data_IF_984228970883
#
_entry.id   IF_984228970883
#
_cell.length_a   1.000
_cell.length_b   1.000
_cell.length_c   1.000
_cell.angle_alpha   90.00
_cell.angle_beta   90.00
_cell.angle_gamma   90.00
#
_symmetry.space_group_name_H-M   'P 1'
#
loop_
_entity.id
_entity.type
_entity.pdbx_description
1 polymer ?
#
# COMPACT_ATOMS: atom_id res chain seq x y z
N UNK A 1 11.80 8.90 12.79
CA UNK A 1 11.25 7.97 11.51
C UNK A 1 10.19 8.15 11.34
N UNK A 2 9.51 7.98 12.24
CA UNK A 2 7.98 7.59 12.69
C UNK A 2 7.00 8.10 11.39
N UNK A 3 7.34 9.33 11.13
CA UNK A 3 6.90 10.04 10.10
C UNK A 3 6.76 9.85 8.57
N UNK A 4 8.29 9.28 8.19
CA UNK A 4 8.60 8.88 6.81
C UNK A 4 7.48 7.41 6.58
N UNK A 5 6.89 6.58 7.31
CA UNK A 5 6.40 5.51 7.63
C UNK A 5 4.99 5.60 7.30
N UNK A 6 4.27 6.77 8.10
CA UNK A 6 3.30 7.12 7.49
C UNK A 6 2.91 7.86 6.33
N UNK A 7 3.85 9.18 5.94
CA UNK A 7 3.74 9.28 4.23
C UNK A 7 4.00 8.15 3.03
N UNK A 8 4.54 7.47 3.84
CA UNK A 8 4.94 6.18 2.50
C UNK A 8 3.33 4.81 2.41
N UNK A 9 3.01 5.20 3.49
CA UNK A 9 1.59 4.33 3.73
C UNK A 9 0.52 5.01 3.26
N UNK A 10 0.23 6.42 3.56
CA UNK A 10 -0.34 7.11 2.63
C UNK A 10 -0.49 7.16 0.80
N UNK A 11 0.80 7.44 0.90
CA UNK A 11 1.59 7.70 -0.64
C UNK A 11 0.75 5.88 -1.42
N UNK A 12 1.32 4.91 -0.86
CA UNK A 12 0.82 3.76 -1.22
C UNK A 12 -0.72 3.64 -0.99
N UNK A 13 -1.51 3.96 -0.21
CA UNK A 13 -2.80 3.99 -0.17
C UNK A 13 -3.57 4.95 -1.26
N UNK A 14 -2.93 6.15 -1.29
CA UNK A 14 -3.29 7.19 -2.51
C UNK A 14 -3.17 6.91 -4.13
N UNK A 15 -1.66 5.93 -3.95
CA UNK A 15 -1.73 5.15 -5.43
C UNK A 15 -2.58 4.01 -5.64
N UNK A 16 -3.12 2.89 -4.98
CA UNK A 16 -4.60 2.45 -5.39
C UNK A 16 -5.63 3.15 -5.37
N UNK A 17 -5.58 3.77 -4.63
CA UNK A 17 -7.59 4.60 -5.20
C UNK A 17 -7.26 5.48 -6.85
N UNK A 18 -5.96 5.86 -6.71
CA UNK A 18 -5.64 6.42 -7.66
C UNK A 18 -5.81 5.89 -8.98
N UNK A 19 -5.17 4.56 -9.20
CA UNK A 19 -5.18 3.14 -9.69
C UNK A 19 -7.03 2.72 -10.00
N UNK A 20 -7.58 2.74 -9.20
CA UNK A 20 -8.49 2.32 -8.86
C UNK A 20 -10.06 3.41 -9.43
N UNK A 21 -9.79 4.94 -9.01
CA UNK A 21 -10.32 5.51 -9.67
C UNK A 21 -10.04 6.20 -11.45
N UNK A 22 -8.71 6.53 -11.84
CA UNK A 22 -8.40 6.89 -12.79
C UNK A 22 -8.63 6.09 -13.92
N UNK A 23 -9.35 6.94 -15.25
CA UNK A 23 -10.20 6.48 -15.83
C UNK A 23 -9.40 6.24 -17.05
N UNK A 24 -7.74 6.90 -17.02
CA UNK A 24 -6.10 6.29 -17.66
C UNK A 24 -6.28 5.12 -17.94
N UNK A 25 -6.99 4.22 -16.97
CA UNK A 25 -6.99 2.88 -17.08
C UNK A 25 -8.18 1.77 -17.95
N UNK A 26 -8.79 2.78 -18.49
CA UNK A 26 -10.15 1.84 -19.51
C UNK A 26 -9.72 1.10 -20.34
N UNK A 27 -8.36 1.44 -20.82
CA UNK A 27 -7.70 0.81 -21.75
C UNK A 27 -6.98 -0.73 -21.13
N UNK A 28 -7.34 -0.91 -19.71
CA UNK A 28 -6.87 -2.26 -19.21
C UNK A 28 -7.53 -3.10 -18.98
N UNK A 29 -7.97 -4.59 -18.96
CA UNK A 29 -9.00 -5.60 -18.80
C UNK A 29 -9.24 -5.55 -17.28
N UNK A 30 -10.59 -5.51 -17.04
CA UNK A 30 -11.48 -5.30 -15.64
C UNK A 30 -10.76 -5.91 -14.60
N UNK A 31 -9.78 -7.28 -15.17
CA UNK A 31 -9.33 -7.96 -14.20
C UNK A 31 -7.98 -7.67 -13.77
N UNK A 32 -7.01 -6.94 -14.40
CA UNK A 32 -5.61 -6.78 -14.12
C UNK A 32 -5.67 -5.14 -13.14
N UNK A 33 -7.34 -4.48 -13.31
CA UNK A 33 -7.35 -3.35 -12.57
C UNK A 33 -7.90 -3.81 -11.19
N UNK A 34 -8.47 -4.52 -10.91
CA UNK A 34 -8.69 -5.61 -9.91
C UNK A 34 -7.42 -6.35 -8.91
N UNK A 35 -6.57 -7.07 -9.58
CA UNK A 35 -5.77 -7.36 -9.36
C UNK A 35 -4.63 -6.67 -8.99
N UNK A 36 -4.64 -5.23 -9.76
CA UNK A 36 -3.60 -4.36 -9.08
C UNK A 36 -4.20 -3.92 -7.82
N UNK A 37 -5.54 -3.77 -7.61
CA UNK A 37 -5.62 -2.34 -6.20
C UNK A 37 -5.74 -3.80 -5.46
N UNK A 38 -5.97 -5.36 -5.74
CA UNK A 38 -5.53 -5.79 -4.49
C UNK A 38 -4.39 -6.34 -4.23
N UNK A 39 -3.42 -5.98 -4.78
CA UNK A 39 -2.05 -6.04 -4.63
C UNK A 39 -1.69 -4.75 -3.33
N UNK A 40 -2.29 -3.38 -4.75
CA UNK A 40 -1.91 -2.41 -3.44
C UNK A 40 -2.23 -3.16 -1.97
N UNK A 41 -3.40 -3.32 -1.86
CA UNK A 41 -4.08 -3.48 -0.49
C UNK A 41 -2.75 -4.42 0.35
N UNK A 42 -3.17 -5.12 -0.12
CA UNK A 42 -2.02 -6.50 0.16
C UNK A 42 -0.63 -6.12 1.00
N UNK A 43 0.30 -5.25 -0.42
CA UNK A 43 1.20 -4.52 -0.35
C UNK A 43 1.24 -3.57 1.32
N UNK A 44 0.11 -2.63 1.38
CA UNK A 44 0.17 -2.16 2.28
C UNK A 44 -0.41 -2.70 3.78
N UNK A 45 -0.89 -3.87 3.77
CA UNK A 45 -0.68 -4.28 4.78
C UNK A 45 0.33 -5.14 5.23
N UNK A 46 1.04 -5.49 4.16
CA UNK A 46 2.81 -6.37 4.48
C UNK A 46 3.91 -5.51 4.52
N UNK A 47 3.52 -4.36 4.54
CA UNK A 47 4.12 -3.36 5.13
C UNK A 47 3.86 -2.68 6.46
N UNK A 48 2.81 -2.91 6.77
CA UNK A 48 1.94 -2.39 8.24
C UNK A 48 2.64 -3.01 9.16
N UNK A 49 2.68 -4.63 8.51
CA UNK A 49 2.88 -5.74 9.56
C UNK A 49 4.54 -6.09 10.13
N UNK A 50 5.24 -5.74 8.80
CA UNK A 50 6.73 -5.43 8.61
C UNK A 50 6.93 -4.31 9.51
N UNK A 51 6.58 -3.24 9.74
CA UNK A 51 6.33 -1.89 10.41
C UNK A 51 6.09 -2.39 11.92
N UNK A 52 5.26 -3.05 12.11
CA UNK A 52 5.00 -3.80 13.70
C UNK A 52 5.96 -4.67 13.90
N UNK A 53 6.37 -5.57 13.31
CA UNK A 53 7.84 -6.00 13.59
C UNK A 53 8.65 -5.43 14.00
N UNK A 54 8.77 -4.42 13.20
CA UNK A 54 10.33 -3.47 13.61
C UNK A 54 10.51 -2.55 14.76
N UNK A 55 9.00 -2.26 15.34
CA UNK A 55 8.88 -1.70 16.21
C UNK A 55 8.69 -2.30 17.07
N UNK A 56 8.52 -3.87 17.67
CA UNK A 56 8.30 -5.20 18.65
C UNK A 56 9.60 -5.07 18.99
N UNK A 57 10.68 -5.48 17.32
CA UNK A 57 12.62 -5.77 18.00
C UNK A 57 13.26 -4.31 18.29
N UNK A 58 12.54 -3.41 18.27
CA UNK A 58 13.11 -1.80 19.03
C UNK A 58 12.60 -1.47 20.40
N UNK A 59 11.41 -2.38 20.75
CA UNK A 59 11.56 -2.40 22.19
C UNK A 59 11.94 -3.96 23.17
N UNK A 60 12.65 -4.26 22.68
CA UNK A 60 13.11 -5.76 23.08
C UNK A 60 15.15 -5.43 23.09
N UNK A 61 15.32 -4.52 22.59
CA UNK A 61 16.89 -3.60 22.85
C UNK A 61 16.67 -2.78 24.00
#
# INVERSE_FOLDING_TARGET
MKYLTWVIIALWFFLGVYIFLAPSFDYLPKMARVIFGVFCILFGFYRLARLYAKNRNSEEE
#
